data_IF_671038718924
#
_entry.id   IF_671038718924
#
_cell.length_a   1.000
_cell.length_b   1.000
_cell.length_c   1.000
_cell.angle_alpha   90.00
_cell.angle_beta   90.00
_cell.angle_gamma   90.00
#
_symmetry.space_group_name_H-M   'P 1'
#
loop_
_entity.id
_entity.type
_entity.pdbx_description
1 polymer ?
#
# COMPACT_ATOMS: atom_id res chain seq x y z
N UNK A 1 1.03 -20.99 -3.35
CA UNK A 1 0.27 -20.70 -4.41
C UNK A 1 -0.44 -19.19 -4.60
N UNK A 2 0.03 -18.43 -4.94
CA UNK A 2 -0.99 -16.83 -4.88
C UNK A 2 -1.83 -17.02 -6.27
N UNK A 3 -2.70 -16.78 -6.03
CA UNK A 3 -3.73 -16.78 -7.19
C UNK A 3 -3.87 -15.42 -7.52
N UNK A 4 -3.80 -15.24 -8.66
CA UNK A 4 -3.48 -14.26 -9.13
C UNK A 4 -3.84 -12.31 -8.92
N UNK A 5 -2.88 -11.91 -9.21
CA UNK A 5 -2.90 -10.37 -8.87
C UNK A 5 -4.28 -9.17 -9.88
N UNK A 6 -4.86 -8.97 -9.03
CA UNK A 6 -6.28 -8.29 -8.99
C UNK A 6 -6.33 -6.74 -8.81
N UNK A 7 -7.09 -5.75 -9.53
CA UNK A 7 -7.26 -4.07 -9.12
C UNK A 7 -8.47 -4.28 -8.78
N UNK A 8 -8.57 -3.40 -7.42
CA UNK A 8 -9.89 -3.51 -6.80
C UNK A 8 -10.26 -2.02 -6.91
N UNK A 9 -11.51 -1.65 -6.92
CA UNK A 9 -12.48 -0.43 -7.18
C UNK A 9 -11.61 0.88 -6.93
N UNK A 10 -10.94 0.85 -5.84
CA UNK A 10 -10.02 1.92 -4.88
C UNK A 10 -8.80 2.06 -5.66
N UNK A 11 -8.80 0.74 -7.26
CA UNK A 11 -7.20 1.46 -7.45
C UNK A 11 -6.05 0.38 -7.39
N UNK A 12 -5.80 -0.02 -6.33
CA UNK A 12 -5.11 -1.31 -5.42
C UNK A 12 -5.38 -2.60 -6.20
N UNK A 13 -3.45 -2.47 -6.32
CA UNK A 13 -3.14 -4.40 -6.46
C UNK A 13 -3.50 -5.44 -5.23
N UNK A 14 -4.32 -6.16 -5.50
CA UNK A 14 -4.52 -6.98 -4.17
C UNK A 14 -4.29 -8.55 -5.09
N UNK A 15 -4.24 -10.03 -4.12
CA UNK A 15 -3.98 -10.89 -4.17
C UNK A 15 -4.50 -12.12 -3.30
N UNK A 16 -4.54 -13.12 -3.46
CA UNK A 16 -5.86 -14.17 -3.05
C UNK A 16 -4.46 -14.75 -1.82
N UNK A 17 -4.36 -14.98 -0.91
CA UNK A 17 -3.17 -15.80 -0.11
C UNK A 17 -4.01 -17.48 0.05
N UNK A 18 -2.90 -17.82 0.70
CA UNK A 18 -3.26 -19.25 0.52
C UNK A 18 -4.44 -19.36 1.71
N UNK A 19 -4.68 -18.96 3.04
CA UNK A 19 -6.07 -18.58 3.50
C UNK A 19 -7.19 -18.00 2.59
N UNK A 20 -7.32 -18.27 1.83
CA UNK A 20 -8.66 -17.63 0.97
C UNK A 20 -8.66 -16.01 1.08
N UNK A 21 -7.96 -15.22 2.38
CA UNK A 21 -7.96 -13.99 1.66
C UNK A 21 -8.09 -13.10 1.16
N UNK A 22 -8.40 -11.71 1.13
CA UNK A 22 -7.60 -10.95 0.10
C UNK A 22 -6.50 -9.86 0.55
N UNK A 23 -5.76 -9.65 -0.12
CA UNK A 23 -4.45 -8.48 0.70
C UNK A 23 -4.04 -7.76 -0.33
N UNK A 24 -3.53 -6.63 0.24
CA UNK A 24 -3.10 -5.89 -0.56
C UNK A 24 -1.45 -6.11 -0.73
N UNK A 25 -0.99 -5.86 -2.25
CA UNK A 25 0.52 -5.87 -2.90
C UNK A 25 1.32 -5.23 -2.16
N UNK A 26 0.85 -3.79 -1.78
CA UNK A 26 1.56 -2.74 -1.50
C UNK A 26 1.53 -3.08 -0.37
N UNK A 27 1.16 -3.66 0.85
CA UNK A 27 1.11 -3.97 2.10
C UNK A 27 1.71 -4.70 2.51
N UNK A 28 1.74 -6.23 1.29
CA UNK A 28 3.39 -7.24 1.56
C UNK A 28 4.24 -6.79 1.37
N UNK A 29 4.58 -5.97 -0.07
CA UNK A 29 5.93 -5.37 0.22
C UNK A 29 6.07 -4.94 1.10
N UNK A 30 5.53 -3.30 1.51
CA UNK A 30 5.93 -2.74 2.85
C UNK A 30 6.58 -4.07 3.63
N UNK A 31 5.96 -4.47 4.39
CA UNK A 31 5.60 -5.88 5.37
C UNK A 31 7.19 -6.50 5.33
N UNK A 32 7.18 -6.94 4.18
CA UNK A 32 8.52 -7.79 3.26
C UNK A 32 9.47 -6.66 3.60
N UNK A 33 9.92 -5.60 3.21
CA UNK A 33 10.31 -4.53 3.57
C UNK A 33 11.43 -4.38 4.18
N UNK A 34 10.19 -4.31 5.46
CA UNK A 34 10.43 -3.65 7.08
C UNK A 34 10.62 -5.00 7.69
N UNK A 35 10.61 -6.30 7.42
CA UNK A 35 10.66 -7.17 8.00
C UNK A 35 9.37 -7.62 9.07
N UNK A 36 8.53 -7.13 9.04
CA UNK A 36 7.20 -7.56 10.13
C UNK A 36 6.40 -6.58 9.36
N UNK A 37 5.44 -6.46 10.54
CA UNK A 37 4.02 -6.11 10.14
C UNK A 37 3.62 -4.43 10.17
N UNK A 38 2.70 -4.34 9.62
CA UNK A 38 2.63 -2.78 9.41
C UNK A 38 2.09 -2.19 10.89
N UNK A 39 2.29 -1.55 11.79
CA UNK A 39 2.21 -1.36 12.94
C UNK A 39 1.26 -0.73 12.89
N UNK A 40 -0.03 -0.68 13.75
CA UNK A 40 -1.58 -0.24 13.93
C UNK A 40 -1.31 1.65 14.03
N UNK A 41 -1.80 2.69 13.23
CA UNK A 41 -1.95 3.75 13.09
C UNK A 41 -0.97 3.76 12.43
N UNK A 42 -0.03 3.05 11.82
CA UNK A 42 0.87 3.68 10.02
C UNK A 42 -0.06 3.02 8.75
N UNK A 43 0.51 3.42 7.90
CA UNK A 43 -0.23 3.02 6.69
C UNK A 43 0.80 3.16 5.56
N UNK A 44 0.78 2.84 4.21
CA UNK A 44 1.87 2.45 3.17
C UNK A 44 1.30 3.54 2.37
N UNK A 45 2.13 4.32 2.04
CA UNK A 45 2.03 5.76 1.05
C UNK A 45 2.74 5.38 -0.35
N UNK A 46 2.19 5.84 -1.56
CA UNK A 46 3.26 5.70 -2.46
C UNK A 46 3.80 7.09 -3.07
N UNK A 47 4.93 7.42 -2.75
CA UNK A 47 5.62 8.32 -3.16
C UNK A 47 5.23 8.95 -4.86
N UNK A 48 5.12 8.31 -5.55
CA UNK A 48 4.70 8.90 -6.71
C UNK A 48 3.40 9.16 -7.19
N UNK A 49 2.16 8.61 -5.88
CA UNK A 49 0.78 8.81 -6.05
C UNK A 49 0.41 7.44 -6.88
N UNK A 50 1.08 6.70 -8.01
CA UNK A 50 0.56 5.34 -8.52
C UNK A 50 0.55 4.28 -7.53
N UNK A 51 -0.98 3.92 -7.30
CA UNK A 51 -1.13 2.82 -6.28
C UNK A 51 -1.22 1.29 -7.18
N UNK A 52 -0.44 1.41 -8.30
CA UNK A 52 0.24 0.32 -8.96
C UNK A 52 1.42 0.08 -9.20
N UNK A 53 1.85 1.20 -8.98
CA UNK A 53 3.48 0.77 -8.70
C UNK A 53 4.15 0.42 -7.42
N UNK A 54 4.20 -1.13 -6.94
CA UNK A 54 4.67 -1.57 -5.76
C UNK A 54 5.83 -1.79 -5.41
N UNK A 55 7.09 -1.43 -6.35
CA UNK A 55 8.31 -1.63 -6.13
C UNK A 55 8.55 -0.75 -4.60
N UNK A 56 9.11 -1.51 -4.01
CA UNK A 56 9.59 -1.69 -2.44
C UNK A 56 10.50 0.25 -2.23
N UNK A 57 11.09 0.78 -3.01
CA UNK A 57 11.63 1.80 -2.95
C UNK A 57 10.47 3.20 -3.38
N UNK A 58 9.71 3.03 -3.79
CA UNK A 58 8.00 3.66 -4.19
C UNK A 58 7.04 3.70 -2.96
N UNK A 59 7.51 2.40 -1.85
CA UNK A 59 6.53 2.51 -0.76
C UNK A 59 7.45 3.01 0.48
N UNK A 60 6.42 3.49 1.04
CA UNK A 60 7.17 4.28 2.52
C UNK A 60 5.84 4.06 3.65
N UNK A 61 6.26 3.76 4.78
CA UNK A 61 5.02 3.47 5.77
C UNK A 61 5.31 4.45 6.62
N UNK A 62 4.16 5.68 6.80
CA UNK A 62 4.14 6.66 7.22
C UNK A 62 2.82 6.76 8.88
N UNK A 63 3.14 7.53 9.60
CA UNK A 63 1.84 7.80 10.43
C UNK A 63 0.61 7.89 10.01
N UNK A 64 -0.68 7.83 10.03
CA UNK A 64 -2.13 8.28 10.01
C UNK A 64 -1.97 9.80 9.32
N UNK A 65 -1.77 9.96 10.27
CA UNK A 65 -1.92 11.94 10.34
C UNK A 65 -1.08 12.44 9.24
N UNK A 66 0.40 11.54 9.47
CA UNK A 66 1.56 12.42 8.23
C UNK A 66 0.70 11.86 6.89
N UNK A 67 0.36 10.94 6.61
CA UNK A 67 -0.55 10.21 5.34
C UNK A 67 -1.49 11.03 4.82
N UNK A 68 -2.47 11.63 5.75
CA UNK A 68 -3.69 12.51 5.83
C UNK A 68 -2.75 13.77 5.46
N UNK A 69 -2.09 14.21 6.18
CA UNK A 69 -1.02 15.82 5.44
C UNK A 69 -0.79 15.46 4.39
N UNK A 70 0.17 14.48 3.78
CA UNK A 70 0.59 14.28 2.87
C UNK A 70 -0.88 14.51 1.49
N UNK A 71 -1.82 13.55 1.53
CA UNK A 71 -2.73 14.06 1.00
C UNK A 71 -3.08 15.61 1.06
N UNK A 72 -3.55 16.00 1.83
CA UNK A 72 -3.98 17.13 2.13
C UNK A 72 -3.28 18.61 1.54
N UNK A 73 -1.65 18.38 1.76
CA UNK A 73 -0.59 19.18 0.95
C UNK A 73 -0.56 19.04 -0.61
N UNK A 74 -1.24 17.83 -0.86
CA UNK A 74 -1.49 17.75 -2.49
C UNK A 74 -2.71 18.18 -2.83
N UNK A 75 -3.29 18.53 -2.68
CA UNK A 75 -4.46 19.33 -3.15
C UNK A 75 -4.65 20.49 -4.06
N UNK A 76 -3.58 20.32 -4.72
CA UNK A 76 -3.45 20.80 -6.19
C UNK A 76 -3.49 20.44 -7.08
N UNK A 77 -3.26 19.08 -7.50
CA UNK A 77 -3.97 18.41 -8.71
C UNK A 77 -3.84 17.35 -8.46
N UNK A 78 -5.25 16.76 -8.35
CA UNK A 78 -5.31 15.26 -8.74
C UNK A 78 -6.55 15.25 -9.02
#
# INVERSE_FOLDING_TARGET
MVFGIRKNKSGYKTFKDSDGATRSVHKRVAEKKMGGPVKKGYEVHHRDGNKTNNRPSNLTVVKKSTHRKLHSKKKSSW
#
